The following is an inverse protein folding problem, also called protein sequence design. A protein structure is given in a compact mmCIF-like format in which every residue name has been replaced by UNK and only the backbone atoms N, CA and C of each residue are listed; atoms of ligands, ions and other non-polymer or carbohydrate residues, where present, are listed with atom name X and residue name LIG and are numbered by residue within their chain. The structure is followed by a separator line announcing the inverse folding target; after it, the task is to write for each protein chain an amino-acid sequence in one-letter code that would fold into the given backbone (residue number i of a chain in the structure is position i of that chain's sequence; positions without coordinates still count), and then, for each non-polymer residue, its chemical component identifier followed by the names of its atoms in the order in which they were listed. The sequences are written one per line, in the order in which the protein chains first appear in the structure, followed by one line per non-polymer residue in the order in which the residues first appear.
data_IF_466727644400
#
_entry.id   IF_466727644400
#
_cell.length_a   1.000
_cell.length_b   1.000
_cell.length_c   1.000
_cell.angle_alpha   90.00
_cell.angle_beta   90.00
_cell.angle_gamma   90.00
#
_symmetry.space_group_name_H-M   'P 1'
#
loop_
_entity.id
_entity.type
_entity.pdbx_description
1 polymer ?
#
# COMPACT_ATOMS: atom_id res chain seq x y z
N UNK A 1 70.84 -6.52 -13.01
CA UNK A 1 69.76 -5.76 -12.91
C UNK A 1 69.01 -5.77 -11.84
N UNK A 2 69.31 -4.69 -10.55
CA UNK A 2 68.56 -4.72 -8.83
C UNK A 2 67.15 -4.19 -9.03
N UNK A 3 66.70 -4.25 -7.89
CA UNK A 3 66.71 -3.54 -6.91
C UNK A 3 65.93 -4.59 -5.71
N UNK A 4 66.26 -5.10 -4.79
CA UNK A 4 66.61 -3.93 -3.05
C UNK A 4 65.18 -3.64 -2.33
N UNK A 5 65.15 -4.81 -1.23
CA UNK A 5 64.63 -4.20 0.16
C UNK A 5 64.67 -3.42 0.97
N UNK A 6 64.30 -2.24 1.63
CA UNK A 6 64.79 -1.70 2.48
C UNK A 6 63.50 -0.60 2.66
N UNK A 7 63.19 -0.29 3.72
CA UNK A 7 63.12 -0.31 5.13
C UNK A 7 62.94 1.54 6.14
N UNK A 8 62.17 1.48 6.43
CA UNK A 8 62.37 2.67 8.04
C UNK A 8 61.40 3.89 7.90
N UNK A 9 60.05 3.92 8.75
CA UNK A 9 60.13 5.28 9.53
C UNK A 9 59.70 6.41 9.35
N UNK A 10 58.95 6.97 9.70
CA UNK A 10 59.12 8.60 10.25
C UNK A 10 57.21 9.73 10.36
N UNK A 11 56.46 9.21 11.12
CA UNK A 11 56.06 10.55 11.34
C UNK A 11 56.51 11.54 12.07
N UNK A 12 56.22 13.24 12.31
CA UNK A 12 55.10 13.35 12.44
C UNK A 12 54.71 14.88 12.12
N UNK A 13 53.37 15.06 12.32
CA UNK A 13 53.03 16.74 12.74
C UNK A 13 52.93 17.71 11.57
N UNK A 14 51.92 18.69 11.89
CA UNK A 14 51.92 20.20 11.80
C UNK A 14 51.10 21.25 11.17
N UNK A 15 50.03 21.06 11.70
CA UNK A 15 49.34 22.78 11.98
C UNK A 15 48.73 23.26 10.53
N UNK A 16 47.29 23.56 10.27
CA UNK A 16 46.72 24.87 10.72
C UNK A 16 45.04 25.23 10.41
N UNK A 17 44.82 25.51 11.70
CA UNK A 17 43.00 25.82 11.36
C UNK A 17 42.87 27.08 10.74
N UNK A 18 41.98 27.55 10.06
CA UNK A 18 41.95 29.31 10.32
C UNK A 18 39.99 29.02 10.37
N UNK A 19 39.08 29.46 11.51
CA UNK A 19 38.03 29.86 11.91
C UNK A 19 37.82 31.05 11.38
N UNK A 20 36.39 31.47 11.01
CA UNK A 20 35.72 32.38 10.90
C UNK A 20 33.99 32.56 10.86
N UNK A 21 33.34 33.03 11.89
CA UNK A 21 32.01 32.80 11.38
C UNK A 21 31.66 34.80 11.74
N UNK A 22 30.50 34.56 12.08
CA UNK A 22 29.38 35.08 10.94
C UNK A 22 28.82 36.83 10.58
N UNK A 23 28.68 37.25 9.67
CA UNK A 23 27.77 38.69 9.33
C UNK A 23 26.63 38.25 9.88
N UNK A 24 25.94 39.69 10.28
CA UNK A 24 24.20 39.93 10.62
C UNK A 24 23.27 40.83 9.56
N UNK A 25 22.14 40.60 10.58
CA UNK A 25 20.98 41.67 10.54
C UNK A 25 20.39 41.55 9.17
N UNK A 26 18.90 41.30 8.89
CA UNK A 26 18.06 42.46 9.01
C UNK A 26 16.48 42.00 8.89
N UNK A 27 15.96 42.39 10.24
CA UNK A 27 14.58 42.33 10.35
C UNK A 27 13.59 43.66 9.69
N UNK A 28 12.76 42.99 9.12
CA UNK A 28 11.24 44.19 9.34
C UNK A 28 10.45 43.49 8.74
N UNK A 29 9.45 43.78 9.76
CA UNK A 29 8.02 43.27 10.21
C UNK A 29 7.30 44.12 9.52
N UNK A 30 6.30 44.08 8.47
CA UNK A 30 5.03 44.20 7.61
C UNK A 30 3.95 44.47 8.28
N UNK A 31 3.53 45.10 9.10
CA UNK A 31 1.75 45.25 9.50
C UNK A 31 1.31 46.31 8.52
N UNK A 32 0.21 45.90 8.21
CA UNK A 32 -0.86 46.58 7.34
C UNK A 32 -2.18 46.51 8.00
N UNK A 33 -2.94 47.64 8.77
CA UNK A 33 -3.99 47.50 9.17
C UNK A 33 -5.02 47.35 7.75
N UNK A 34 -6.52 46.93 8.50
CA UNK A 34 -7.49 47.07 7.59
C UNK A 34 -8.80 48.26 7.75
N UNK A 35 -8.87 49.22 7.37
CA UNK A 35 -10.17 49.95 7.58
C UNK A 35 -11.56 49.00 7.02
N UNK A 36 -12.50 49.07 7.79
CA UNK A 36 -14.10 49.31 7.87
C UNK A 36 -14.15 50.68 7.76
N UNK A 37 -15.25 51.31 7.17
CA UNK A 37 -16.85 51.33 8.03
C UNK A 37 -17.81 51.33 6.82
N UNK A 38 -19.02 51.00 8.09
CA UNK A 38 -20.51 51.94 8.19
C UNK A 38 -21.17 51.28 7.12
N UNK A 39 -22.47 50.84 7.59
CA UNK A 39 -23.90 50.54 6.95
C UNK A 39 -24.79 52.22 6.62
N UNK A 40 -26.08 52.08 6.58
CA UNK A 40 -26.59 51.62 7.23
C UNK A 40 -28.19 50.72 6.92
N UNK A 41 -29.35 50.96 7.71
CA UNK A 41 -30.58 49.77 7.85
C UNK A 41 -31.64 50.23 6.86
N UNK A 42 -32.92 49.38 6.54
CA UNK A 42 -33.88 49.44 6.28
C UNK A 42 -33.94 48.51 5.48
N UNK A 43 -35.19 47.65 5.66
CA UNK A 43 -36.59 47.95 6.31
C UNK A 43 -37.18 46.43 6.38
N UNK A 44 -38.42 46.11 7.13
CA UNK A 44 -39.60 45.21 6.61
C UNK A 44 -40.50 45.35 6.00
N UNK A 45 -40.91 44.72 5.16
CA UNK A 45 -42.55 44.48 4.62
C UNK A 45 -42.60 42.67 4.94
N UNK A 46 -43.36 41.96 5.45
CA UNK A 46 -44.21 40.93 5.89
C UNK A 46 -44.92 40.79 3.93
N UNK A 47 -45.11 39.82 3.40
CA UNK A 47 -45.81 39.76 2.40
C UNK A 47 -46.22 37.54 2.35
N UNK A 48 -47.08 37.45 3.29
CA UNK A 48 -47.16 36.00 3.17
C UNK A 48 -48.11 35.42 1.67
N UNK A 49 -47.57 35.23 0.84
CA UNK A 49 -48.48 33.97 -0.01
C UNK A 49 -47.36 32.74 -0.64
N UNK A 50 -48.00 31.43 0.24
CA UNK A 50 -47.50 30.27 -0.63
C UNK A 50 -48.45 30.21 -1.65
N UNK A 51 -48.37 29.71 -2.93
CA UNK A 51 -48.67 28.62 -3.18
C UNK A 51 -48.15 27.58 -4.10
N UNK A 52 -48.65 26.43 -3.96
CA UNK A 52 -48.10 25.36 -4.67
C UNK A 52 -46.57 24.96 -4.51
N UNK A 53 -45.85 23.58 -4.21
CA UNK A 53 -45.60 22.83 -4.28
C UNK A 53 -45.53 21.99 -6.00
N UNK A 54 -44.77 21.95 -7.26
CA UNK A 54 -45.08 21.31 -7.59
C UNK A 54 -44.38 19.99 -7.55
N UNK A 55 -45.27 18.73 -7.19
CA UNK A 55 -44.55 17.72 -7.52
C UNK A 55 -43.45 17.88 -8.25
N UNK A 56 -42.58 18.26 -8.12
CA UNK A 56 -41.00 17.34 -9.09
C UNK A 56 -41.40 16.26 -9.23
N UNK A 57 -41.48 15.01 -10.09
CA UNK A 57 -40.92 14.01 -10.22
C UNK A 57 -39.44 14.18 -10.47
N UNK A 58 -38.30 13.91 -9.23
CA UNK A 58 -37.15 14.28 -9.80
C UNK A 58 -37.21 12.90 -10.16
N UNK A 59 -37.07 13.06 -11.60
CA UNK A 59 -36.59 11.95 -12.64
C UNK A 59 -35.37 11.33 -12.19
N UNK A 60 -35.10 10.33 -11.61
CA UNK A 60 -33.84 9.90 -11.75
C UNK A 60 -33.33 9.49 -12.62
N UNK A 61 -32.15 10.94 -12.96
CA UNK A 61 -31.24 10.38 -14.17
C UNK A 61 -30.30 9.05 -13.85
N UNK A 62 -31.00 8.22 -14.62
CA UNK A 62 -29.82 6.93 -14.38
C UNK A 62 -29.13 7.22 -15.15
N UNK A 63 -27.62 7.73 -14.40
CA UNK A 63 -26.31 8.01 -15.21
C UNK A 63 -25.58 6.85 -15.60
N UNK A 64 -25.95 6.61 -16.53
CA UNK A 64 -25.37 5.62 -17.47
C UNK A 64 -24.26 5.38 -16.56
N UNK A 65 -23.51 4.94 -16.49
CA UNK A 65 -22.29 4.67 -15.94
C UNK A 65 -21.10 4.30 -16.86
N UNK A 66 -20.36 5.39 -17.72
CA UNK A 66 -20.00 5.35 -18.68
C UNK A 66 -18.82 4.34 -18.24
N UNK A 67 -17.86 3.94 -19.12
CA UNK A 67 -16.81 3.13 -18.82
C UNK A 67 -15.45 3.59 -18.00
N UNK A 68 -15.51 3.12 -16.95
CA UNK A 68 -15.02 4.10 -16.24
C UNK A 68 -13.59 3.81 -16.46
N UNK A 69 -13.05 5.14 -16.45
CA UNK A 69 -11.85 5.64 -16.98
C UNK A 69 -10.49 5.70 -15.90
N UNK A 70 -9.56 5.35 -16.38
CA UNK A 70 -7.85 5.42 -15.69
C UNK A 70 -7.51 6.36 -16.12
N UNK A 71 -7.11 7.75 -15.29
CA UNK A 71 -6.27 8.81 -15.78
C UNK A 71 -4.54 8.56 -16.01
N UNK A 72 -3.94 8.57 -17.24
CA UNK A 72 -2.99 8.64 -17.60
C UNK A 72 -2.06 9.59 -17.22
N UNK A 73 -1.41 10.48 -18.58
CA UNK A 73 -0.51 11.25 -18.37
C UNK A 73 -1.22 12.65 -19.34
N UNK A 74 -0.76 14.03 -18.82
CA UNK A 74 -1.55 15.25 -19.05
C UNK A 74 -3.14 14.90 -19.48
N UNK A 75 -3.96 14.91 -19.11
CA UNK A 75 -5.34 14.23 -19.34
C UNK A 75 -5.23 13.40 -20.20
N UNK A 76 -4.37 12.34 -20.50
CA UNK A 76 -4.84 11.60 -21.34
C UNK A 76 -6.05 10.12 -19.88
N UNK A 77 -6.77 9.35 -21.01
CA UNK A 77 -7.30 8.72 -20.13
C UNK A 77 -8.00 7.37 -21.15
N UNK A 78 -8.00 6.15 -20.18
CA UNK A 78 -8.24 5.27 -20.86
C UNK A 78 -9.15 4.30 -20.39
N UNK A 79 -9.75 3.84 -20.68
CA UNK A 79 -11.30 2.59 -20.84
C UNK A 79 -10.51 1.38 -19.79
N UNK A 80 -10.99 1.40 -18.37
CA UNK A 80 -10.79 0.51 -17.98
C UNK A 80 -11.34 -1.12 -17.98
N UNK A 81 -10.71 -1.94 -18.60
CA UNK A 81 -11.00 -3.87 -18.50
C UNK A 81 -12.30 -4.16 -17.43
N UNK A 82 -12.70 -5.23 -18.23
CA UNK A 82 -14.25 -5.56 -17.08
C UNK A 82 -13.89 -5.70 -16.32
N UNK A 83 -12.78 -6.08 -15.32
CA UNK A 83 -11.94 -6.68 -14.06
C UNK A 83 -11.79 -5.52 -13.12
N UNK A 84 -11.57 -4.15 -14.08
CA UNK A 84 -11.53 -2.67 -13.59
C UNK A 84 -9.80 -2.65 -13.65
N UNK A 85 -9.05 -3.45 -14.30
CA UNK A 85 -7.72 -2.89 -14.66
C UNK A 85 -7.05 -1.86 -15.38
N UNK A 86 -5.93 -0.90 -15.59
CA UNK A 86 -5.83 -0.15 -16.44
C UNK A 86 -4.34 -0.93 -17.19
N UNK A 87 -4.36 -0.98 -18.30
CA UNK A 87 -3.21 -1.47 -18.56
C UNK A 87 -2.13 -2.65 -18.08
N UNK A 88 -3.40 -3.66 -17.45
CA UNK A 88 -2.78 -4.88 -17.07
C UNK A 88 -2.79 -4.25 -15.10
N UNK A 89 -3.16 -3.17 -14.90
CA UNK A 89 -2.80 -3.11 -13.11
C UNK A 89 -4.19 -2.89 -12.49
N UNK A 90 -4.62 -3.30 -11.59
CA UNK A 90 -5.65 -3.25 -10.49
C UNK A 90 -5.58 -1.98 -9.98
N UNK A 91 -6.62 -1.48 -9.79
CA UNK A 91 -6.77 -0.38 -8.16
C UNK A 91 -6.44 -0.12 -7.57
N UNK A 92 -5.66 -0.13 -6.78
CA UNK A 92 -5.25 0.07 -5.42
C UNK A 92 -4.82 1.76 -4.45
N UNK A 93 -5.78 2.73 -5.26
CA UNK A 93 -6.11 3.96 -4.33
C UNK A 93 -4.21 4.60 -3.82
N UNK A 94 -4.88 5.25 -3.13
CA UNK A 94 -3.74 5.77 -2.39
C UNK A 94 -3.76 5.97 -0.51
N UNK A 95 -2.75 5.13 0.04
CA UNK A 95 -2.92 4.85 1.45
C UNK A 95 -3.12 6.51 2.39
N UNK A 96 -3.99 7.14 2.88
CA UNK A 96 -3.79 8.10 3.61
C UNK A 96 -2.58 8.69 4.49
N UNK A 97 -2.37 10.12 4.68
CA UNK A 97 -0.36 9.80 5.04
C UNK A 97 -0.82 9.88 6.28
N UNK A 98 -1.16 10.01 7.37
CA UNK A 98 -1.81 9.68 8.62
C UNK A 98 -2.22 7.91 8.91
N UNK A 99 -2.37 7.29 7.97
CA UNK A 99 -1.73 5.68 8.13
C UNK A 99 -0.64 5.31 7.85
N UNK A 100 0.30 6.08 8.09
CA UNK A 100 1.91 5.62 6.91
C UNK A 100 2.49 6.29 8.36
N UNK A 101 3.96 5.53 8.76
CA UNK A 101 4.72 5.90 9.43
C UNK A 101 5.88 6.24 8.57
N UNK A 102 6.91 6.73 8.87
CA UNK A 102 8.33 7.01 8.20
C UNK A 102 8.94 5.93 8.52
N UNK A 103 10.20 4.32 8.24
CA UNK A 103 10.96 3.95 7.81
C UNK A 103 12.40 4.28 8.36
N UNK A 104 12.94 3.84 9.14
CA UNK A 104 14.00 4.41 9.96
C UNK A 104 15.07 4.38 8.76
N UNK A 105 16.02 5.09 8.41
CA UNK A 105 16.73 5.12 7.44
C UNK A 105 18.03 4.17 7.70
N UNK A 106 17.93 3.57 8.91
CA UNK A 106 18.78 1.83 8.53
C UNK A 106 18.39 0.85 8.11
N UNK A 107 16.91 1.06 7.79
CA UNK A 107 16.37 -0.29 6.99
C UNK A 107 15.96 0.02 5.48
N UNK A 108 16.20 1.48 5.42
CA UNK A 108 15.60 1.91 3.91
C UNK A 108 16.53 3.01 3.27
N UNK A 109 17.22 3.04 1.54
CA UNK A 109 17.51 4.23 0.68
C UNK A 109 16.75 4.95 0.87
N UNK A 110 16.50 6.45 1.39
CA UNK A 110 16.00 7.33 1.21
C UNK A 110 15.05 7.39 1.68
N UNK A 111 13.75 8.75 1.67
CA UNK A 111 12.19 8.29 2.22
C UNK A 111 11.56 7.30 2.06
N UNK A 112 11.28 6.10 3.19
CA UNK A 112 10.40 5.48 3.22
C UNK A 112 9.34 5.15 4.07
N UNK A 113 7.78 5.17 3.54
CA UNK A 113 6.92 5.47 4.49
C UNK A 113 6.27 4.36 4.33
N UNK A 114 5.48 3.37 5.12
CA UNK A 114 5.05 2.02 5.49
C UNK A 114 3.74 2.07 6.31
N UNK A 115 2.44 1.45 5.91
CA UNK A 115 1.25 1.30 7.39
C UNK A 115 2.31 0.68 8.20
N UNK A 116 2.35 0.65 9.71
CA UNK A 116 3.12 0.09 10.91
C UNK A 116 2.95 -1.17 10.47
N UNK A 117 2.10 -2.09 10.28
CA UNK A 117 1.79 -3.57 10.31
C UNK A 117 2.87 -4.02 9.31
N UNK A 118 3.27 -3.56 7.80
CA UNK A 118 4.16 -3.70 7.27
C UNK A 118 5.45 -2.92 7.61
N UNK A 119 5.66 -2.12 8.13
CA UNK A 119 6.85 -1.81 8.59
C UNK A 119 7.73 -2.55 10.07
N UNK A 120 6.06 -2.99 10.46
CA UNK A 120 7.36 -3.90 11.47
C UNK A 120 7.60 -5.17 11.45
N UNK A 121 7.11 -5.81 10.28
CA UNK A 121 7.41 -6.92 9.36
C UNK A 121 8.61 -6.84 8.47
N UNK A 122 8.66 -5.11 7.84
CA UNK A 122 9.97 -5.44 7.33
C UNK A 122 10.96 -5.62 8.29
N UNK A 123 10.89 -4.93 9.26
CA UNK A 123 11.82 -4.42 10.80
C UNK A 123 12.61 -5.90 10.67
N UNK A 124 11.58 -7.03 11.06
CA UNK A 124 11.45 -8.27 11.32
C UNK A 124 12.34 -8.92 9.96
N UNK A 125 12.06 -8.56 9.35
CA UNK A 125 12.75 -9.53 7.55
C UNK A 125 14.12 -9.15 7.34
N UNK A 126 14.48 -7.84 7.80
CA UNK A 126 15.99 -7.03 7.48
C UNK A 126 16.59 -7.58 8.74
N UNK A 127 16.41 -7.73 10.25
CA UNK A 127 16.92 -8.14 11.13
C UNK A 127 17.12 -9.79 10.94
N UNK A 128 16.53 -10.09 10.33
CA UNK A 128 16.63 -12.07 9.87
C UNK A 128 17.82 -11.97 9.29
N UNK A 129 17.69 -10.97 7.87
CA UNK A 129 18.79 -11.01 6.85
C UNK A 129 19.92 -10.78 7.05
N UNK A 130 19.84 -9.81 8.08
CA UNK A 130 21.02 -9.33 8.36
C UNK A 130 21.99 -10.33 9.47
N UNK A 131 21.31 -11.43 10.32
CA UNK A 131 21.69 -12.48 10.93
C UNK A 131 22.24 -13.59 9.77
N UNK A 132 22.22 -13.91 8.34
CA UNK A 132 22.18 -14.81 7.77
C UNK A 132 23.12 -15.06 7.12
N UNK A 133 24.10 -15.24 7.28
CA UNK A 133 25.82 -15.76 6.98
C UNK A 133 25.06 -15.77 4.79
N UNK A 134 24.31 -16.06 4.32
CA UNK A 134 23.93 -16.40 3.00
C UNK A 134 23.58 -14.78 2.30
N UNK A 135 23.26 -13.93 3.23
CA UNK A 135 22.99 -12.41 2.40
C UNK A 135 24.12 -11.91 2.68
N UNK A 136 25.12 -11.75 1.37
CA UNK A 136 26.06 -11.31 1.33
C UNK A 136 25.88 -10.01 0.65
N UNK A 137 25.59 -9.22 1.63
CA UNK A 137 25.56 -7.88 1.31
C UNK A 137 24.39 -7.19 2.72
N UNK A 138 23.83 -6.04 2.43
CA UNK A 138 23.27 -5.28 3.26
C UNK A 138 21.68 -5.04 2.07
N UNK A 139 20.60 -6.08 3.09
CA UNK A 139 19.19 -5.88 2.55
C UNK A 139 18.93 -4.73 2.78
N UNK A 140 18.11 -3.65 1.89
CA UNK A 140 17.15 -2.77 2.12
C UNK A 140 15.82 -2.16 1.20
N UNK A 141 15.04 -1.57 2.33
CA UNK A 141 13.48 -1.30 0.97
C UNK A 141 14.60 0.06 0.31
N UNK A 142 14.34 0.38 -0.93
CA UNK A 142 14.33 1.43 -1.82
C UNK A 142 13.09 2.48 -2.61
N UNK A 143 12.00 1.39 -2.41
CA UNK A 143 10.79 2.22 -3.00
C UNK A 143 9.82 1.75 -1.77
N UNK A 144 8.49 2.62 -1.28
CA UNK A 144 7.81 2.08 -0.24
C UNK A 144 6.45 2.91 -0.56
N UNK A 145 6.02 3.17 0.59
CA UNK A 145 4.74 4.49 -0.23
C UNK A 145 4.89 5.38 -1.30
N UNK A 146 3.90 5.35 -2.38
CA UNK A 146 4.42 6.57 -3.56
C UNK A 146 2.95 6.93 -3.44
N UNK A 147 2.63 8.17 -3.29
CA UNK A 147 1.53 8.60 -3.46
C UNK A 147 0.92 8.82 -4.74
N UNK A 148 -0.43 8.94 -5.41
CA UNK A 148 -1.27 9.49 -6.53
C UNK A 148 -0.18 9.99 -7.13
N UNK A 149 0.03 11.61 -6.67
CA UNK A 149 1.13 12.18 -7.42
C UNK A 149 2.44 12.02 -8.07
N UNK A 150 2.82 10.92 -7.25
CA UNK A 150 4.43 10.48 -7.59
C UNK A 150 4.32 9.39 -7.78
N UNK A 151 3.23 8.41 -8.53
CA UNK A 151 3.19 7.70 -9.11
C UNK A 151 2.53 8.15 -10.73
N UNK A 152 2.06 9.41 -10.78
CA UNK A 152 1.84 9.85 -12.18
C UNK A 152 3.38 10.70 -12.47
N UNK A 153 4.20 11.52 -11.47
CA UNK A 153 5.70 11.44 -11.88
C UNK A 153 6.49 10.33 -12.62
N UNK A 154 6.10 9.10 -11.90
CA UNK A 154 6.95 8.10 -12.03
C UNK A 154 6.61 7.53 -13.61
N UNK A 155 4.95 7.61 -13.59
CA UNK A 155 4.86 6.66 -14.85
C UNK A 155 5.08 7.71 -15.89
N UNK A 156 4.87 8.92 -15.85
CA UNK A 156 5.00 10.03 -17.16
C UNK A 156 6.63 10.54 -16.99
N UNK A 157 6.82 10.49 -16.28
CA UNK A 157 8.69 11.10 -16.27
C UNK A 157 9.45 10.36 -18.22
N UNK A 158 9.09 9.25 -18.51
CA UNK A 158 9.68 8.80 -19.55
C UNK A 158 8.89 9.35 -21.07
N UNK A 159 9.52 9.43 -22.08
CA UNK A 159 8.18 10.23 -23.28
C UNK A 159 8.07 8.35 -23.92
N UNK A 160 7.59 7.50 -23.51
CA UNK A 160 7.29 6.21 -24.20
C UNK A 160 5.76 6.34 -24.29
N UNK A 161 5.68 6.16 -25.64
CA UNK A 161 3.96 5.79 -26.20
C UNK A 161 3.22 7.35 -25.55
N UNK A 162 2.25 7.33 -26.65
CA UNK A 162 1.81 8.19 -26.39
C UNK A 162 0.13 7.68 -25.81
N UNK A 163 0.49 6.19 -25.56
CA UNK A 163 -0.76 5.40 -24.79
C UNK A 163 -0.33 4.42 -23.63
N UNK A 164 0.72 5.05 -23.53
CA UNK A 164 1.09 4.23 -21.85
C UNK A 164 1.46 3.07 -21.65
N UNK A 165 1.23 1.97 -23.09
CA UNK A 165 1.24 0.61 -23.08
C UNK A 165 2.58 0.22 -22.84
N UNK A 166 3.89 0.76 -23.47
CA UNK A 166 5.10 0.26 -22.96
C UNK A 166 5.35 0.75 -21.63
N UNK A 167 4.92 1.82 -20.72
CA UNK A 167 5.41 2.17 -19.81
C UNK A 167 4.53 1.48 -18.73
N UNK A 168 3.46 0.62 -18.96
CA UNK A 168 2.72 -0.25 -17.93
C UNK A 168 3.17 -1.39 -17.60
N UNK A 169 4.01 -2.12 -18.90
CA UNK A 169 5.38 -3.37 -18.21
C UNK A 169 5.86 -2.81 -17.60
N UNK A 170 6.45 -1.69 -16.94
CA UNK A 170 7.62 -1.23 -15.77
C UNK A 170 7.14 -0.80 -15.11
N UNK A 171 6.08 0.28 -15.08
CA UNK A 171 5.42 0.81 -13.66
C UNK A 171 3.35 0.57 -14.03
N UNK A 172 3.15 0.82 -12.96
CA UNK A 172 1.18 0.84 -12.88
C UNK A 172 1.11 2.21 -13.23
N UNK A 173 0.16 2.57 -14.13
CA UNK A 173 -0.75 4.07 -14.08
C UNK A 173 -1.15 4.53 -12.74
N UNK A 174 -1.12 5.58 -12.54
CA UNK A 174 -1.49 6.42 -11.66
C UNK A 174 -2.57 5.99 -10.67
N UNK A 175 -2.77 5.81 -9.36
CA UNK A 175 -3.99 4.89 -8.52
C UNK A 175 -3.87 3.74 -9.08
N UNK A 176 -3.19 2.83 -10.06
CA UNK A 176 -2.60 1.00 -9.66
C UNK A 176 -1.65 0.31 -9.24
N UNK A 177 -0.47 1.37 -8.51
CA UNK A 177 -0.09 1.04 -8.39
C UNK A 177 0.02 0.78 -6.73
N UNK A 178 0.67 -1.13 -6.52
CA UNK A 178 0.89 -1.68 -5.02
C UNK A 178 1.12 -0.88 -3.98
N UNK A 179 2.23 0.03 -4.73
CA UNK A 179 2.77 1.26 -2.86
C UNK A 179 1.92 2.04 -2.80
N UNK A 180 1.09 2.36 -4.02
CA UNK A 180 -0.66 2.94 -3.71
C UNK A 180 -0.91 3.00 -1.85
N UNK A 181 -0.85 1.96 -1.57
CA UNK A 181 -1.55 0.88 -0.61
C UNK A 181 -0.75 1.09 1.13
N UNK A 182 0.77 1.35 0.57
CA UNK A 182 1.28 1.21 1.69
C UNK A 182 2.15 -0.04 2.25
N UNK A 183 1.55 -1.23 1.75
CA UNK A 183 2.07 -2.47 2.00
C UNK A 183 3.08 -3.16 1.16
N UNK A 184 3.17 -2.49 -0.28
CA UNK A 184 4.34 -2.79 -1.05
C UNK A 184 5.73 -2.12 -0.69
N UNK A 185 6.86 -3.00 -1.18
CA UNK A 185 7.63 -2.49 -0.50
C UNK A 185 9.25 -3.12 -1.78
N UNK A 186 9.89 -2.31 -2.31
CA UNK A 186 10.91 -2.75 -3.10
C UNK A 186 12.14 -2.87 -2.57
N UNK A 187 12.84 -3.66 -2.79
CA UNK A 187 14.64 -3.86 -2.07
C UNK A 187 15.20 -4.16 -2.92
N UNK A 188 16.35 -3.70 -2.08
CA UNK A 188 17.85 -3.79 -3.02
C UNK A 188 19.06 -4.11 -2.06
N UNK A 189 20.19 -3.72 -2.53
CA UNK A 189 21.40 -4.48 -1.60
C UNK A 189 22.11 -3.28 -1.57
N UNK A 190 23.27 -3.15 -0.53
CA UNK A 190 24.36 -2.05 -0.85
C UNK A 190 25.36 -3.15 0.05
N UNK A 191 26.46 -2.98 -0.14
CA UNK A 191 26.96 -1.57 -1.23
C UNK A 191 26.61 -2.28 -2.76
N UNK A 192 26.06 -1.74 -3.56
CA UNK A 192 25.68 -1.91 -5.15
C UNK A 192 26.78 -2.77 -5.71
N UNK A 193 26.57 -3.75 -6.45
CA UNK A 193 27.42 -4.88 -7.05
C UNK A 193 27.16 -5.00 -8.41
N UNK A 194 27.00 -4.01 -8.80
CA UNK A 194 27.29 -3.57 -10.64
C UNK A 194 25.56 -4.66 -11.40
N UNK A 195 24.57 -4.56 -10.88
CA UNK A 195 23.35 -4.71 -10.81
C UNK A 195 22.54 -3.18 -10.46
N UNK A 196 21.77 -2.31 -11.15
CA UNK A 196 20.83 -1.45 -10.53
C UNK A 196 20.14 -1.79 -10.10
N UNK A 197 19.29 -0.65 -9.32
CA UNK A 197 17.89 -0.81 -8.45
C UNK A 197 17.33 -0.76 -9.61
N UNK A 198 15.61 -1.95 -9.28
CA UNK A 198 14.86 -2.03 -9.41
C UNK A 198 14.84 -3.09 -11.07
N UNK A 199 16.08 -3.96 -11.35
CA UNK A 199 16.34 -4.89 -12.43
C UNK A 199 16.41 -6.35 -11.87
N UNK A 200 16.47 -7.35 -12.84
CA UNK A 200 16.19 -8.38 -12.84
C UNK A 200 17.70 -8.93 -12.28
N UNK A 201 18.94 -8.56 -12.72
CA UNK A 201 19.74 -9.12 -12.01
C UNK A 201 19.91 -9.25 -10.45
N UNK A 202 19.43 -8.49 -10.13
CA UNK A 202 18.79 -8.53 -8.50
C UNK A 202 18.59 -10.09 -8.21
N UNK A 203 17.90 -10.73 -9.17
CA UNK A 203 17.46 -12.25 -8.90
C UNK A 203 18.54 -13.26 -8.34
N UNK A 204 19.82 -12.71 -8.98
CA UNK A 204 20.66 -13.72 -8.50
C UNK A 204 21.59 -13.38 -7.80
N UNK A 205 21.21 -12.25 -7.08
CA UNK A 205 22.29 -11.94 -5.81
C UNK A 205 21.99 -12.56 -4.60
N UNK A 206 22.67 -12.94 -3.36
CA UNK A 206 22.49 -13.78 -2.57
C UNK A 206 21.38 -13.64 -1.68
N UNK A 207 21.32 -12.28 -1.45
CA UNK A 207 20.46 -11.33 -0.56
C UNK A 207 19.01 -11.82 -1.26
N UNK A 208 18.40 -12.03 -2.42
CA UNK A 208 17.29 -12.16 -3.56
C UNK A 208 17.12 -13.23 -3.22
N UNK A 209 17.79 -14.65 -3.46
CA UNK A 209 18.16 -15.99 -3.28
C UNK A 209 17.42 -16.11 -1.99
N UNK A 210 18.10 -15.74 -0.81
CA UNK A 210 17.16 -15.45 0.43
C UNK A 210 16.20 -15.19 0.92
N UNK A 211 15.73 -13.63 0.09
CA UNK A 211 14.30 -13.35 0.14
C UNK A 211 13.05 -13.98 -0.36
N UNK A 212 13.53 -14.87 -1.72
CA UNK A 212 12.50 -15.64 -2.11
C UNK A 212 12.24 -17.06 -1.26
N UNK A 213 12.63 -17.62 -0.48
CA UNK A 213 12.82 -18.49 0.38
C UNK A 213 12.55 -18.28 1.77
N UNK A 214 12.15 -16.56 2.50
CA UNK A 214 12.36 -16.41 3.57
C UNK A 214 11.27 -15.20 3.81
N UNK A 215 11.06 -14.59 2.47
CA UNK A 215 9.80 -13.06 2.74
C UNK A 215 9.06 -13.99 3.33
N UNK A 216 8.13 -14.93 2.45
CA UNK A 216 6.53 -16.10 3.61
C UNK A 216 6.50 -15.49 4.74
N UNK A 217 7.63 -15.49 5.23
CA UNK A 217 7.57 -16.18 6.71
C UNK A 217 7.73 -14.78 7.48
N UNK A 218 7.57 -13.87 7.11
CA UNK A 218 7.56 -12.42 7.40
C UNK A 218 5.96 -11.68 6.98
N UNK A 219 5.64 -12.50 6.28
CA UNK A 219 3.99 -12.09 5.69
C UNK A 219 4.17 -11.54 4.24
N UNK A 220 5.90 -11.36 3.49
CA UNK A 220 5.66 -10.91 2.19
C UNK A 220 5.80 -12.20 1.37
N UNK A 221 5.16 -11.53 -0.03
CA UNK A 221 5.41 -12.46 -1.42
C UNK A 221 5.33 -11.69 -2.08
N UNK A 222 5.85 -12.19 -3.26
CA UNK A 222 6.58 -11.40 -4.78
C UNK A 222 5.14 -11.45 -5.47
N UNK A 223 4.91 -10.25 -5.90
CA UNK A 223 3.64 -9.82 -6.43
C UNK A 223 3.85 -10.07 -8.07
N UNK A 224 4.91 -10.04 -8.78
CA UNK A 224 5.27 -10.39 -10.33
C UNK A 224 5.98 -10.97 -10.60
N UNK A 225 5.85 -12.51 -10.39
CA UNK A 225 6.93 -13.42 -10.64
C UNK A 225 7.11 -13.66 -12.64
N UNK A 226 8.39 -14.84 -12.48
CA UNK A 226 8.67 -14.59 -14.11
C UNK A 226 7.33 -15.30 -14.99
N UNK A 227 6.69 -15.73 -14.20
CA UNK A 227 4.83 -16.49 -14.88
C UNK A 227 3.89 -15.45 -15.09
N UNK A 228 4.06 -14.25 -14.51
CA UNK A 228 2.92 -12.97 -14.38
C UNK A 228 2.31 -13.25 -15.48
N UNK A 229 0.86 -13.32 -15.70
CA UNK A 229 -0.12 -13.50 -16.93
C UNK A 229 -0.50 -12.10 -16.90
N UNK A 230 -0.36 -10.85 -16.01
CA UNK A 230 -0.82 -9.67 -15.51
C UNK A 230 -0.62 -8.71 -16.52
N UNK A 231 0.60 -8.84 -17.38
CA UNK A 231 1.03 -7.69 -18.13
C UNK A 231 2.38 -7.17 -17.66
N UNK A 232 2.77 -7.76 -16.01
CA UNK A 232 3.58 -6.72 -15.60
C UNK A 232 5.17 -7.34 -15.70
N UNK A 233 6.17 -6.80 -15.98
CA UNK A 233 7.02 -7.20 -15.95
C UNK A 233 7.50 -8.36 -15.03
N UNK A 234 8.63 -9.13 -14.76
CA UNK A 234 8.89 -10.04 -13.96
C UNK A 234 9.88 -9.06 -12.80
N UNK A 235 9.35 -8.71 -11.74
CA UNK A 235 10.05 -7.39 -10.79
C UNK A 235 10.49 -8.19 -9.65
N UNK A 236 12.00 -9.18 -9.37
CA UNK A 236 12.27 -9.75 -8.44
C UNK A 236 12.16 -8.58 -6.55
N UNK A 237 12.59 -7.54 -7.57
CA UNK A 237 12.61 -6.64 -6.14
C UNK A 237 10.87 -5.95 -5.39
N UNK A 238 10.15 -6.12 -6.29
CA UNK A 238 9.01 -6.08 -5.41
C UNK A 238 7.90 -6.93 -4.88
N UNK A 239 7.60 -6.41 -3.27
CA UNK A 239 7.34 -7.28 -3.07
C UNK A 239 6.16 -6.52 -1.99
N UNK A 240 4.65 -7.10 -1.45
CA UNK A 240 3.75 -6.93 -0.91
C UNK A 240 3.57 -7.80 0.58
N UNK A 241 3.62 -7.03 1.19
CA UNK A 241 2.96 -7.52 2.39
C UNK A 241 1.63 -7.95 2.71
N UNK A 242 1.04 -9.02 3.35
CA UNK A 242 -0.20 -9.62 3.26
C UNK A 242 -0.26 -10.06 4.38
N UNK A 243 0.35 -10.29 5.30
CA UNK A 243 0.66 -10.86 6.94
C UNK A 243 1.19 -12.47 6.50
N UNK A 244 1.23 -12.84 8.05
CA UNK A 244 1.19 -14.18 7.77
C UNK A 244 0.43 -15.44 7.88
N UNK A 245 -0.50 -14.60 8.45
CA UNK A 245 -2.30 -15.58 8.99
C UNK A 245 -3.39 -14.08 8.23
N UNK A 246 -4.15 -14.65 8.03
CA UNK A 246 -5.23 -13.67 8.03
C UNK A 246 -5.85 -12.58 9.30
N UNK A 247 -4.98 -13.49 10.49
CA UNK A 247 -5.28 -12.96 11.52
C UNK A 247 -4.59 -12.03 12.55
N UNK A 248 -3.24 -12.09 11.50
CA UNK A 248 -2.27 -10.85 11.65
C UNK A 248 -3.05 -9.82 11.72
N UNK A 249 -2.44 -8.86 12.90
CA UNK A 249 -3.13 -7.33 12.68
C UNK A 249 -2.68 -6.69 11.59
N UNK A 250 -3.74 -6.26 10.62
CA UNK A 250 -3.72 -5.17 9.45
C UNK A 250 -3.84 -6.74 8.14
N UNK A 251 -3.40 -7.55 8.37
CA UNK A 251 -3.43 -8.78 7.46
C UNK A 251 -4.91 -8.72 6.40
N UNK A 252 -5.64 -8.37 7.32
CA UNK A 252 -7.30 -8.34 6.72
C UNK A 252 -7.36 -7.49 5.24
N UNK A 253 -7.23 -5.82 5.98
CA UNK A 253 -7.34 -5.06 5.12
C UNK A 253 -6.08 -5.22 3.94
N UNK A 254 -4.65 -5.75 4.04
CA UNK A 254 -4.14 -5.55 3.01
C UNK A 254 -4.18 -7.04 2.05
N UNK A 255 -4.65 -8.09 2.80
CA UNK A 255 -5.69 -9.35 1.84
C UNK A 255 -6.75 -9.16 1.23
N UNK A 256 -7.40 -7.93 1.66
CA UNK A 256 -8.92 -7.38 0.94
C UNK A 256 -8.16 -6.37 -0.09
N UNK A 257 -7.33 -5.68 -0.25
CA UNK A 257 -7.05 -4.94 -0.95
C UNK A 257 -6.15 -5.80 -2.18
N UNK A 258 -5.23 -6.80 -1.84
CA UNK A 258 -4.64 -7.71 -2.94
C UNK A 258 -6.01 -8.85 -3.73
N UNK A 259 -7.25 -8.96 -2.89
CA UNK A 259 -7.73 -10.26 -3.09
C UNK A 259 -7.46 -10.63 -5.00
N UNK A 260 -8.03 -9.57 -5.94
CA UNK A 260 -8.33 -9.36 -6.61
C UNK A 260 -6.81 -10.41 -7.24
N UNK A 261 -5.93 -9.36 -7.13
CA UNK A 261 -4.55 -9.81 -7.54
C UNK A 261 -3.90 -11.50 -7.57
N UNK A 262 -3.94 -11.77 -6.02
CA UNK A 262 -4.06 -12.91 -5.23
C UNK A 262 -4.80 -14.17 -6.09
N UNK A 263 -5.56 -13.91 -6.55
CA UNK A 263 -6.63 -14.67 -7.22
C UNK A 263 -6.45 -14.90 -8.71
N UNK A 264 -6.13 -13.97 -9.33
CA UNK A 264 -5.96 -13.86 -10.68
C UNK A 264 -4.48 -13.79 -11.36
N UNK A 265 -3.41 -13.35 -10.16
CA UNK A 265 -2.11 -13.51 -11.19
C UNK A 265 -1.52 -13.80 -9.49
N UNK A 266 -1.53 -14.88 -8.97
CA UNK A 266 -0.84 -15.32 -7.81
C UNK A 266 0.60 -14.98 -7.76
N UNK A 267 1.08 -14.59 -6.42
CA UNK A 267 2.43 -14.03 -6.35
C UNK A 267 3.65 -15.81 -6.18
N UNK A 268 4.56 -15.28 -6.62
CA UNK A 268 5.22 -16.75 -6.36
C UNK A 268 6.81 -16.22 -5.98
N UNK A 269 7.08 -16.55 -4.37
CA UNK A 269 6.46 -17.40 -3.09
C UNK A 269 5.57 -16.70 -3.13
N UNK A 270 4.08 -17.22 -2.76
CA UNK A 270 3.01 -16.83 -2.61
C UNK A 270 2.86 -17.62 -0.71
N UNK A 271 1.89 -16.21 -0.09
CA UNK A 271 1.37 -16.76 0.61
C UNK A 271 -0.02 -17.27 1.05
N UNK A 272 -0.12 -18.41 1.99
CA UNK A 272 -1.66 -19.25 1.94
C UNK A 272 -2.68 -18.25 1.42
N UNK A 273 -3.61 -18.40 0.15
CA UNK A 273 -4.66 -18.14 0.20
C UNK A 273 -5.30 -18.28 1.25
N UNK A 274 -6.13 -16.84 1.22
CA UNK A 274 -7.43 -16.79 2.17
C UNK A 274 -8.27 -17.20 1.20
N UNK A 275 -8.38 -18.57 0.78
CA UNK A 275 -10.04 -19.00 0.19
C UNK A 275 -10.32 -18.75 1.73
N UNK A 276 -11.93 -17.93 2.06
CA UNK A 276 -12.97 -18.32 2.98
C UNK A 276 -13.51 -19.44 2.53
N UNK A 277 -12.81 -20.57 3.87
CA UNK A 277 -13.68 -22.15 3.91
C UNK A 277 -15.50 -21.92 3.67
N UNK A 278 -15.66 -21.43 2.68
CA UNK A 278 -17.29 -21.95 2.93
C UNK A 278 -17.43 -23.20 3.19
N UNK A 279 -17.47 -23.34 4.60
CA UNK A 279 -18.14 -24.34 5.05
C UNK A 279 -19.60 -24.20 4.79
N UNK A 280 -19.91 -25.32 3.86
CA UNK A 280 -21.35 -25.11 3.57
C UNK A 280 -22.56 -24.96 4.67
N UNK A 281 -23.28 -24.13 4.61
CA UNK A 281 -24.54 -24.34 6.45
C UNK A 281 -24.41 -25.95 6.74
N UNK A 282 -24.26 -26.20 7.45
CA UNK A 282 -24.73 -28.04 8.18
C UNK A 282 -26.11 -27.68 7.78
N UNK A 283 -26.59 -28.60 6.80
CA UNK A 283 -27.81 -28.55 6.12
C UNK A 283 -28.36 -29.90 6.92
N UNK A 284 -29.14 -29.57 8.12
CA UNK A 284 -29.85 -29.64 9.41
C UNK A 284 -30.80 -30.29 8.22
N UNK A 285 -30.75 -31.93 8.02
CA UNK A 285 -32.21 -32.35 7.15
C UNK A 285 -33.13 -32.55 7.93
N UNK A 286 -33.06 -32.72 9.12
CA UNK A 286 -34.06 -33.29 10.02
C UNK A 286 -33.94 -32.29 11.57
N UNK A 287 -35.02 -31.28 11.15
CA UNK A 287 -35.51 -30.81 12.48
C UNK A 287 -35.62 -31.66 13.92
N UNK A 288 -34.68 -31.93 14.99
CA UNK A 288 -34.83 -32.51 16.01
C UNK A 288 -36.44 -31.85 16.72
N UNK A 289 -37.04 -33.07 16.60
CA UNK A 289 -38.49 -32.65 17.32
C UNK A 289 -38.09 -32.01 18.68
N UNK A 290 -38.84 -30.83 19.21
CA UNK A 290 -38.92 -30.33 20.71
C UNK A 290 -39.37 -31.24 21.63
N UNK A 291 -38.45 -31.34 22.30
CA UNK A 291 -38.78 -32.98 23.72
C UNK A 291 -40.23 -32.69 23.70
N UNK A 292 -41.08 -33.17 24.25
CA UNK A 292 -42.88 -33.23 24.53
C UNK A 292 -42.34 -32.44 25.99
N UNK A 293 -42.97 -31.27 26.37
CA UNK A 293 -43.44 -30.53 27.50
C UNK A 293 -43.94 -31.75 28.60
N UNK A 294 -42.92 -32.05 28.96
CA UNK A 294 -43.70 -33.13 30.13
C UNK A 294 -44.37 -31.99 31.42
N UNK A 295 -43.77 -30.25 31.54
CA UNK A 295 -44.41 -29.43 32.85
C UNK A 295 -46.12 -29.24 32.29
N UNK A 296 -46.39 -29.35 30.72
CA UNK A 296 -47.84 -29.56 30.68
C UNK A 296 -48.47 -30.67 31.43
N UNK A 297 -47.91 -32.08 31.49
CA UNK A 297 -48.30 -33.00 32.71
C UNK A 297 -48.84 -33.06 33.86
N UNK A 298 -47.90 -32.42 34.03
CA UNK A 298 -47.68 -32.22 35.47
C UNK A 298 -48.91 -31.26 35.86
N UNK A 299 -48.81 -30.01 35.16
CA UNK A 299 -50.01 -29.41 35.93
C UNK A 299 -51.28 -29.37 35.55
N UNK A 300 -51.91 -30.38 34.42
CA UNK A 300 -53.22 -31.35 34.12
C UNK A 300 -53.09 -32.45 35.37
N UNK A 301 -52.60 -33.11 35.76
CA UNK A 301 -52.84 -33.86 37.01
C UNK A 301 -52.95 -33.18 38.31
N UNK A 302 -52.52 -32.01 38.66
CA UNK A 302 -52.44 -31.55 39.50
C UNK A 302 -53.91 -30.93 39.74
N UNK A 303 -54.48 -30.82 38.48
CA UNK A 303 -55.74 -29.84 38.42
C UNK A 303 -56.82 -30.66 38.73
N UNK A 304 -56.56 -31.85 38.51
CA UNK A 304 -57.60 -33.43 38.44
C UNK A 304 -57.84 -33.49 39.80
N UNK A 305 -56.92 -33.59 40.49
CA UNK A 305 -56.31 -33.93 42.21
C UNK A 305 -56.96 -33.19 43.09
N UNK A 306 -57.43 -31.63 42.47
CA UNK A 306 -57.73 -30.53 43.27
C UNK A 306 -59.55 -30.56 43.04
N UNK A 307 -60.04 -31.62 42.75
CA UNK A 307 -61.73 -31.12 42.26
C UNK A 307 -62.00 -32.68 43.57
N UNK A 308 -61.78 -33.61 44.21
CA UNK A 308 -61.88 -34.31 45.13
C UNK A 308 -61.97 -34.23 46.42
#
# INVERSE_FOLDING_TARGET
MPPARGGSTGSPAGLSMINASPSRNNTRSFSMRLPLPSGPRGGQRETRMQPHLPLSLAAIALVADGPAQAQLCNGVSITKSPDGRALGHFPYGDAAPDALMAVPPSMAIGACRLRPEAAAALQRLLTAAAGDPAVQGRLYAFSCHRSLVHQQWTFCRTRESATGVDRAISAAPPGHSEHGTGYAVDFTVRPADGCPDAEACMAAKPAFRWLAANAPRFGFELSFPTSNKQGVKWEPWHWRWVGTSSAEPGAARARFLFAKARAAFPANPAIDPVLPRVVPPVVVRTIEQAPADENGKKKRRRKERRRD
#
